data_IF_053125923277
#
_entry.id   IF_053125923277
#
_cell.length_a   1.000
_cell.length_b   1.000
_cell.length_c   1.000
_cell.angle_alpha   90.00
_cell.angle_beta   90.00
_cell.angle_gamma   90.00
#
_symmetry.space_group_name_H-M   'P 1'
#
loop_
_entity.id
_entity.type
_entity.pdbx_description
1 polymer ?
#
# COMPACT_ATOMS: atom_id res chain seq x y z
N UNK A 1 -17.98 4.55 3.16
CA UNK A 1 -17.88 3.37 2.16
C UNK A 1 -19.25 2.51 2.10
N UNK A 2 -19.19 1.44 2.67
CA UNK A 2 -20.32 0.32 2.64
C UNK A 2 -21.75 1.19 2.54
N UNK A 3 -21.73 1.81 3.70
CA UNK A 3 -23.57 2.78 4.10
C UNK A 3 -23.67 3.52 2.77
N UNK A 4 -22.37 4.41 2.46
CA UNK A 4 -23.27 5.15 0.94
C UNK A 4 -23.50 4.25 -0.41
N UNK A 5 -22.65 3.36 -0.35
CA UNK A 5 -22.82 2.36 -0.95
C UNK A 5 -24.42 1.60 -1.15
N UNK A 6 -24.75 1.89 0.23
CA UNK A 6 -26.03 0.97 0.49
C UNK A 6 -27.01 2.11 -0.02
N UNK A 7 -26.67 3.51 0.40
CA UNK A 7 -28.03 4.91 -0.08
C UNK A 7 -28.06 4.30 -1.68
N UNK A 8 -27.05 4.25 -2.71
CA UNK A 8 -27.02 4.07 -4.19
C UNK A 8 -27.82 2.99 -4.79
N UNK A 9 -28.48 2.21 -3.78
CA UNK A 9 -29.28 0.78 -4.07
C UNK A 9 -28.51 -0.42 -5.24
N UNK A 10 -27.14 0.00 -5.28
CA UNK A 10 -26.27 -0.65 -6.17
C UNK A 10 -25.93 -1.82 -6.48
N UNK A 11 -26.15 -3.19 -6.62
CA UNK A 11 -25.01 -4.25 -7.02
C UNK A 11 -23.62 -4.12 -7.81
N UNK A 12 -22.75 -4.67 -6.87
CA UNK A 12 -21.40 -4.71 -7.29
C UNK A 12 -21.12 -4.55 -8.69
N UNK A 13 -22.07 -5.27 -9.90
CA UNK A 13 -22.13 -5.47 -11.03
C UNK A 13 -22.42 -4.30 -11.62
N UNK A 14 -23.59 -3.41 -10.88
CA UNK A 14 -24.21 -2.17 -11.32
C UNK A 14 -22.88 -0.95 -11.27
N UNK A 15 -22.15 -1.24 -10.15
CA UNK A 15 -21.20 -0.18 -10.01
C UNK A 15 -20.15 -0.35 -10.76
N UNK A 16 -20.03 -1.65 -11.30
CA UNK A 16 -18.77 -1.56 -12.30
C UNK A 16 -19.17 -1.48 -13.91
N UNK A 17 -20.55 -1.71 -14.15
CA UNK A 17 -21.25 -0.76 -15.64
C UNK A 17 -20.88 0.57 -15.33
N UNK A 18 -21.98 1.10 -14.04
CA UNK A 18 -21.57 2.61 -14.02
C UNK A 18 -20.47 3.66 -13.92
N UNK A 19 -19.29 2.78 -13.70
CA UNK A 19 -18.09 3.62 -13.34
C UNK A 19 -17.15 2.48 -13.78
N UNK A 20 -15.72 3.04 -14.04
CA UNK A 20 -14.27 2.50 -14.50
C UNK A 20 -13.63 1.46 -13.77
N UNK A 21 -14.47 0.52 -12.96
CA UNK A 21 -13.47 -0.09 -11.41
C UNK A 21 -14.52 -1.26 -11.75
N UNK A 22 -14.05 -2.26 -11.96
CA UNK A 22 -14.19 -3.84 -11.98
C UNK A 22 -15.76 -4.58 -10.60
N UNK A 23 -16.18 -5.40 -10.77
CA UNK A 23 -16.46 -6.05 -9.69
C UNK A 23 -15.96 -6.06 -8.58
N UNK A 24 -14.55 -6.66 -8.70
CA UNK A 24 -13.48 -7.14 -8.23
C UNK A 24 -12.83 -6.33 -7.32
N UNK A 25 -12.32 -4.93 -7.89
CA UNK A 25 -12.13 -3.86 -7.46
C UNK A 25 -13.18 -2.84 -6.38
N UNK A 26 -14.59 -2.74 -6.56
CA UNK A 26 -15.04 -2.67 -5.84
C UNK A 26 -15.48 -3.04 -4.33
N UNK A 27 -15.44 -4.44 -4.80
CA UNK A 27 -15.22 -5.60 -3.33
C UNK A 27 -14.35 -5.17 -2.48
N UNK A 28 -12.97 -5.23 -2.86
CA UNK A 28 -11.66 -4.77 -2.25
C UNK A 28 -12.18 -3.53 -1.32
N UNK A 29 -12.48 -2.48 -2.27
CA UNK A 29 -12.68 -1.24 -1.72
C UNK A 29 -13.64 -0.85 -0.76
N UNK A 30 -14.90 -1.66 -0.82
CA UNK A 30 -16.07 -1.26 0.32
C UNK A 30 -15.67 -2.55 1.28
N UNK A 31 -15.04 -3.49 1.19
CA UNK A 31 -14.55 -4.10 2.09
C UNK A 31 -12.81 -3.67 2.89
N UNK A 32 -12.53 -3.00 2.47
CA UNK A 32 -11.33 -2.22 3.50
C UNK A 32 -10.17 -2.59 2.93
N UNK A 33 -9.94 -3.85 1.74
CA UNK A 33 -8.74 -5.03 1.58
C UNK A 33 -7.82 -3.76 0.52
N UNK A 34 -8.58 -2.41 0.40
CA UNK A 34 -7.69 -1.70 -0.36
C UNK A 34 -7.84 -0.42 -0.50
N UNK A 35 -7.40 0.98 0.28
CA UNK A 35 -8.33 2.22 -0.13
C UNK A 35 -8.45 2.17 -1.62
N UNK A 36 -9.62 2.73 -2.02
CA UNK A 36 -10.33 3.03 -2.88
C UNK A 36 -9.82 4.43 -3.32
N UNK A 37 -9.60 4.69 -4.70
CA UNK A 37 -9.13 6.10 -5.39
C UNK A 37 -9.83 7.05 -5.58
N UNK A 38 -9.17 8.34 -5.15
CA UNK A 38 -10.51 9.25 -5.32
C UNK A 38 -11.70 9.04 -6.11
N UNK A 39 -11.70 9.23 -7.37
CA UNK A 39 -12.33 8.96 -8.58
C UNK A 39 -13.31 8.09 -7.98
N UNK A 40 -13.03 6.57 -7.19
CA UNK A 40 -14.26 5.80 -6.91
C UNK A 40 -14.83 6.42 -5.59
N UNK A 41 -14.30 7.02 -5.30
CA UNK A 41 -15.18 7.61 -4.02
C UNK A 41 -15.82 9.00 -4.60
N UNK A 42 -15.71 9.76 -5.01
CA UNK A 42 -16.48 10.68 -5.82
C UNK A 42 -17.63 10.05 -7.06
N UNK A 43 -17.10 9.12 -7.34
CA UNK A 43 -18.25 8.41 -8.64
C UNK A 43 -19.11 7.40 -7.65
N UNK A 44 -19.12 6.87 -6.32
CA UNK A 44 -19.65 6.80 -5.45
C UNK A 44 -20.78 7.34 -4.88
N UNK A 45 -20.59 8.94 -4.79
CA UNK A 45 -20.85 10.21 -4.01
C UNK A 45 -21.88 10.52 -5.11
N UNK A 46 -21.58 10.48 -6.24
CA UNK A 46 -22.45 11.29 -7.69
C UNK A 46 -23.88 9.83 -7.82
N UNK A 47 -23.17 8.76 -7.78
CA UNK A 47 -24.15 7.69 -7.53
C UNK A 47 -25.02 7.20 -6.61
N UNK A 48 -25.24 8.02 -4.68
CA UNK A 48 -25.67 8.43 -4.18
C UNK A 48 -26.82 9.71 -4.14
N UNK A 49 -26.36 10.33 -5.26
CA UNK A 49 -26.50 11.96 -5.17
C UNK A 49 -26.02 12.98 -3.81
N UNK A 50 -24.63 12.63 -3.55
CA UNK A 50 -24.39 13.16 -2.33
C UNK A 50 -23.10 13.83 -2.66
N UNK A 51 -23.10 15.07 -1.70
CA UNK A 51 -22.03 16.63 -2.06
C UNK A 51 -20.41 15.77 -1.66
N UNK A 52 -19.63 15.39 -2.37
CA UNK A 52 -18.63 14.87 -2.73
C UNK A 52 -17.30 15.07 -1.14
N UNK A 53 -17.61 16.24 -1.19
CA UNK A 53 -16.15 17.21 -0.30
C UNK A 53 -16.20 16.75 1.21
N UNK A 54 -17.23 16.48 2.12
CA UNK A 54 -17.11 15.50 3.14
C UNK A 54 -16.16 14.29 3.15
N UNK A 55 -16.91 13.36 2.15
CA UNK A 55 -16.00 12.09 1.64
C UNK A 55 -14.57 12.17 1.46
N UNK A 56 -14.58 13.17 0.39
CA UNK A 56 -13.34 13.12 -0.27
C UNK A 56 -12.45 13.83 0.81
N UNK A 57 -12.68 14.38 1.86
CA UNK A 57 -11.53 15.48 2.99
C UNK A 57 -11.45 13.87 3.57
N UNK A 58 -12.22 13.42 4.30
CA UNK A 58 -12.12 11.98 5.06
C UNK A 58 -11.14 11.09 4.23
N UNK A 59 -11.21 10.72 2.76
CA UNK A 59 -10.36 10.39 2.43
C UNK A 59 -8.77 10.56 2.22
N UNK A 60 -8.55 12.00 1.66
CA UNK A 60 -7.52 12.18 1.81
C UNK A 60 -6.81 12.33 3.23
N UNK A 61 -7.29 12.10 4.50
CA UNK A 61 -6.69 12.22 5.69
C UNK A 61 -6.62 10.47 5.99
N UNK A 62 -7.39 9.73 5.42
CA UNK A 62 -6.94 8.20 5.24
C UNK A 62 -5.88 7.47 4.23
N UNK A 63 -6.10 8.71 2.82
CA UNK A 63 -4.54 8.32 2.29
C UNK A 63 -3.87 8.91 2.82
N UNK A 64 -3.34 9.89 3.53
CA UNK A 64 -1.93 10.34 4.44
C UNK A 64 -1.80 9.41 5.73
N UNK A 65 -2.82 8.62 6.06
CA UNK A 65 -2.63 7.44 6.89
C UNK A 65 -1.99 6.23 6.56
N UNK A 66 -3.02 6.00 5.21
CA UNK A 66 -2.26 4.79 4.62
C UNK A 66 -0.89 4.75 3.51
N UNK A 67 -1.03 5.85 3.33
CA UNK A 67 0.79 6.64 3.27
C UNK A 67 1.74 5.96 4.15
N UNK A 68 1.78 6.45 5.38
CA UNK A 68 2.05 6.54 6.60
C UNK A 68 2.65 5.37 7.32
N UNK A 69 1.61 4.14 7.18
CA UNK A 69 1.82 2.96 6.86
C UNK A 69 2.82 1.78 5.83
N UNK A 70 3.10 2.79 4.85
CA UNK A 70 3.70 2.33 3.88
C UNK A 70 5.36 2.84 3.72
N UNK A 71 5.61 4.00 4.36
CA UNK A 71 6.71 4.71 4.45
C UNK A 71 7.71 3.49 5.52
N UNK A 72 8.46 3.05 5.13
CA UNK A 72 9.69 2.38 6.26
C UNK A 72 9.85 4.00 7.77
N UNK A 73 9.73 3.32 8.65
CA UNK A 73 9.83 3.76 9.95
C UNK A 73 12.05 3.87 10.00
N UNK A 74 12.17 4.88 9.55
CA UNK A 74 13.72 4.96 9.62
C UNK A 74 14.13 6.01 11.00
N UNK A 75 13.98 4.77 11.75
CA UNK A 75 14.33 4.96 13.27
C UNK A 75 15.71 5.77 13.25
N UNK A 76 15.93 7.06 13.68
CA UNK A 76 17.56 6.94 13.96
C UNK A 76 18.44 5.85 14.99
N UNK A 77 19.51 5.51 14.36
CA UNK A 77 20.55 4.84 14.88
C UNK A 77 21.73 5.75 16.26
N UNK A 78 21.17 4.97 17.24
CA UNK A 78 21.97 5.63 18.46
C UNK A 78 23.51 5.02 18.15
N UNK A 79 24.26 5.96 17.78
CA UNK A 79 26.00 6.10 16.97
C UNK A 79 26.24 5.34 18.53
N UNK A 80 27.48 4.54 18.29
CA UNK A 80 28.11 4.04 19.22
C UNK A 80 30.02 3.74 18.31
N UNK A 81 30.70 3.16 18.71
CA UNK A 81 31.28 3.75 19.95
C UNK A 81 32.19 4.85 19.79
N UNK A 82 33.05 5.10 21.10
CA UNK A 82 34.18 4.56 20.86
C UNK A 82 34.60 3.80 22.85
N UNK A 83 36.16 3.08 22.75
CA UNK A 83 36.84 2.87 23.54
C UNK A 83 38.35 3.28 23.52
N UNK A 84 39.09 2.23 24.32
CA UNK A 84 39.03 1.50 25.20
C UNK A 84 39.84 1.73 26.88
N UNK A 85 39.19 1.44 28.09
CA UNK A 85 40.26 1.28 29.26
C UNK A 85 40.32 0.23 30.14
N UNK A 86 40.92 -0.40 30.79
CA UNK A 86 40.42 -1.41 32.19
C UNK A 86 42.29 -0.77 33.62
N UNK A 87 41.87 -1.72 34.44
CA UNK A 87 41.23 -2.26 34.91
C UNK A 87 40.99 -2.31 36.89
N UNK A 88 40.19 -2.29 37.63
CA UNK A 88 40.99 -3.37 38.84
C UNK A 88 39.92 -4.16 39.55
N UNK A 89 39.93 -4.81 40.49
CA UNK A 89 39.13 -5.75 41.42
C UNK A 89 39.71 -5.30 43.38
N UNK A 90 39.26 -6.20 44.06
CA UNK A 90 38.02 -6.34 44.18
C UNK A 90 37.38 -6.29 45.92
N UNK A 91 35.98 -6.51 46.21
CA UNK A 91 35.72 -6.97 47.50
C UNK A 91 34.60 -8.07 47.98
N UNK A 92 34.41 -8.80 48.77
CA UNK A 92 33.36 -9.12 49.33
C UNK A 92 33.52 -9.58 50.78
N UNK A 93 32.78 -10.23 51.68
CA UNK A 93 31.66 -11.45 51.19
C UNK A 93 30.61 -11.43 52.78
N UNK A 94 29.42 -11.91 52.34
CA UNK A 94 28.56 -11.96 53.20
C UNK A 94 27.56 -12.94 52.98
N UNK A 95 27.44 -14.13 53.74
CA UNK A 95 26.55 -13.97 54.91
C UNK A 95 24.82 -15.25 53.81
N UNK A 96 24.73 -16.06 54.19
CA UNK A 96 23.73 -17.30 53.70
C UNK A 96 22.03 -17.14 54.60
N UNK A 97 20.70 -16.66 54.31
CA UNK A 97 19.64 -17.08 55.23
C UNK A 97 19.19 -18.93 55.44
N UNK A 98 18.49 -19.26 56.65
CA UNK A 98 18.26 -20.13 56.49
C UNK A 98 16.43 -20.38 56.96
N UNK A 99 15.99 -21.70 57.38
CA UNK A 99 14.39 -21.73 57.12
C UNK A 99 13.81 -22.56 58.68
N UNK A 100 13.08 -22.83 59.35
CA UNK A 100 11.41 -22.10 58.40
C UNK A 100 10.90 -21.56 59.58
N UNK A 101 9.77 -21.57 60.65
CA UNK A 101 8.64 -23.30 60.69
C UNK A 101 7.50 -22.53 61.37
N UNK A 102 6.26 -23.36 60.55
CA UNK A 102 4.90 -23.52 61.39
C UNK A 102 4.10 -22.56 61.61
N UNK A 103 3.05 -22.59 61.99
CA UNK A 103 1.52 -23.77 62.45
C UNK A 103 0.42 -23.26 61.88
N UNK A 104 -0.73 -24.52 61.75
CA UNK A 104 -1.81 -24.11 62.14
C UNK A 104 -3.02 -23.62 61.43
N UNK A 105 -4.73 -23.97 61.77
CA UNK A 105 -5.04 -24.85 61.85
C UNK A 105 -6.48 -25.45 61.21
N UNK A 106 -7.05 -26.64 61.19
CA UNK A 106 -8.48 -27.11 61.15
C UNK A 106 -9.45 -26.05 60.06
N UNK A 107 -10.58 -27.30 59.02
CA UNK A 107 -11.01 -28.45 59.57
C UNK A 107 -11.51 -29.29 58.92
N UNK A 108 -11.74 -30.58 58.66
CA UNK A 108 -13.27 -31.41 58.01
C UNK A 108 -13.90 -30.77 57.22
N UNK A 109 -14.88 -31.69 56.45
CA UNK A 109 -15.93 -32.95 56.04
C UNK A 109 -14.80 -33.37 54.65
N UNK A 110 -15.76 -34.97 55.09
CA UNK A 110 -15.27 -35.96 53.90
C UNK A 110 -16.38 -36.73 53.59
N UNK A 111 -17.00 -36.69 52.19
CA UNK A 111 -17.97 -38.09 51.86
C UNK A 111 -17.60 -38.06 50.19
N UNK A 112 -17.70 -39.47 49.76
CA UNK A 112 -17.57 -39.90 48.62
C UNK A 112 -16.90 -39.25 47.02
N UNK A 113 -15.56 -39.97 47.28
CA UNK A 113 -15.40 -41.79 46.52
C UNK A 113 -15.99 -41.58 45.33
N UNK A 114 -15.12 -41.53 44.27
CA UNK A 114 -14.43 -42.29 42.91
C UNK A 114 -15.68 -42.13 42.20
N UNK A 115 -15.28 -40.91 41.13
CA UNK A 115 -15.50 -41.26 39.73
C UNK A 115 -14.14 -40.33 38.60
N UNK A 116 -14.25 -39.35 39.82
CA UNK A 116 -12.77 -37.53 38.81
C UNK A 116 -11.51 -37.97 38.43
N UNK A 117 -11.01 -39.41 38.60
CA UNK A 117 -9.67 -39.63 38.44
C UNK A 117 -9.10 -39.63 37.09
N UNK A 118 -9.59 -40.25 36.51
CA UNK A 118 -9.37 -40.45 34.66
C UNK A 118 -9.32 -39.15 33.76
N UNK A 119 -9.78 -38.20 34.08
CA UNK A 119 -10.06 -37.03 33.26
C UNK A 119 -8.70 -36.13 33.06
N UNK A 120 -7.82 -36.43 33.86
CA UNK A 120 -6.55 -35.40 34.43
C UNK A 120 -5.26 -35.43 33.85
N UNK A 121 -5.36 -37.27 33.88
CA UNK A 121 -4.19 -37.62 32.89
C UNK A 121 -3.34 -37.42 31.97
N UNK A 122 -4.88 -37.38 30.83
CA UNK A 122 -4.58 -36.97 29.40
C UNK A 122 -4.00 -35.54 29.53
N UNK A 123 -3.82 -34.81 30.53
CA UNK A 123 -3.33 -33.19 30.14
C UNK A 123 -2.35 -32.60 30.31
N UNK A 124 -1.28 -33.53 30.89
CA UNK A 124 -0.23 -33.28 31.09
C UNK A 124 0.89 -33.82 30.22
N UNK A 125 0.77 -34.98 29.01
CA UNK A 125 1.10 -35.69 28.29
C UNK A 125 1.69 -34.76 26.89
N UNK A 126 0.81 -33.70 26.84
CA UNK A 126 0.38 -33.11 25.47
C UNK A 126 1.11 -31.76 25.94
N UNK A 127 2.36 -31.32 26.69
CA UNK A 127 3.16 -30.30 27.08
C UNK A 127 4.72 -30.94 27.22
N UNK A 128 4.68 -31.99 26.86
CA UNK A 128 6.86 -32.53 26.92
C UNK A 128 7.00 -33.18 25.19
N UNK A 129 6.48 -32.63 24.57
CA UNK A 129 7.22 -32.81 23.23
C UNK A 129 6.70 -32.27 21.91
N UNK A 130 7.31 -31.05 21.93
CA UNK A 130 7.47 -30.50 20.69
C UNK A 130 9.57 -29.50 20.31
N UNK A 131 9.87 -29.44 19.54
CA UNK A 131 11.13 -29.26 19.05
C UNK A 131 11.74 -27.59 19.38
N UNK A 132 12.79 -27.33 19.49
CA UNK A 132 13.34 -26.28 19.85
C UNK A 132 13.82 -25.41 18.03
N UNK A 133 13.04 -25.32 17.57
CA UNK A 133 13.02 -24.35 16.51
C UNK A 133 13.47 -22.76 16.56
N UNK A 134 14.84 -22.51 16.71
CA UNK A 134 15.13 -21.37 16.80
C UNK A 134 14.97 -20.70 15.67
N UNK A 135 13.76 -20.18 15.31
CA UNK A 135 13.58 -19.08 14.47
C UNK A 135 14.13 -17.55 14.60
N UNK A 136 15.18 -17.45 14.83
CA UNK A 136 15.61 -16.00 15.30
C UNK A 136 14.32 -14.77 14.07
N UNK A 137 13.59 -14.08 14.83
CA UNK A 137 12.52 -13.60 14.13
C UNK A 137 12.88 -12.32 13.89
N UNK A 138 14.23 -12.28 12.61
CA UNK A 138 14.11 -10.89 11.64
C UNK A 138 12.79 -10.42 10.99
N UNK A 139 12.32 -9.22 11.45
CA UNK A 139 11.32 -8.84 11.16
C UNK A 139 11.59 -8.58 9.38
N UNK A 140 11.42 -9.93 8.47
CA UNK A 140 11.76 -9.09 7.77
C UNK A 140 10.89 -8.14 6.63
N UNK A 141 12.26 -7.30 6.26
CA UNK A 141 12.01 -6.25 5.52
C UNK A 141 10.92 -6.25 4.23
N UNK A 142 9.77 -6.07 3.89
CA UNK A 142 9.63 -6.53 3.30
C UNK A 142 9.85 -5.56 1.48
N UNK A 143 9.80 -7.15 0.83
CA UNK A 143 10.89 -7.07 -0.50
C UNK A 143 9.76 -5.77 -0.80
N UNK A 144 10.79 -4.87 -1.86
CA UNK A 144 10.00 -3.93 -2.92
C UNK A 144 8.62 -4.59 -3.58
N UNK A 145 8.97 -5.31 -3.48
CA UNK A 145 7.39 -6.36 -4.53
C UNK A 145 6.28 -6.67 -3.88
N UNK A 146 6.41 -6.33 -2.31
CA UNK A 146 5.34 -6.45 -1.38
C UNK A 146 4.84 -5.01 -1.16
N UNK A 147 5.64 -3.89 -1.58
CA UNK A 147 5.20 -2.20 -1.11
C UNK A 147 4.43 -1.71 -2.68
N UNK A 148 5.60 -2.74 -3.62
CA UNK A 148 4.43 -2.32 -4.83
C UNK A 148 4.13 -3.50 -5.53
N UNK A 149 2.47 -3.47 -6.56
CA UNK A 149 2.72 -4.71 -6.84
C UNK A 149 3.21 -5.37 -8.12
N UNK A 150 4.18 -5.14 -8.30
CA UNK A 150 4.87 -5.26 -9.92
C UNK A 150 5.99 -4.56 -10.03
N UNK A 151 7.33 -5.19 -10.04
CA UNK A 151 8.49 -5.01 -10.70
C UNK A 151 8.96 -4.89 -12.24
N UNK A 152 9.78 -4.58 -12.87
CA UNK A 152 10.25 -4.03 -14.23
C UNK A 152 9.21 -4.71 -15.33
N UNK A 153 9.82 -6.09 -15.80
CA UNK A 153 8.68 -6.10 -17.11
C UNK A 153 7.32 -6.39 -16.34
N UNK A 154 7.57 -6.80 -15.17
CA UNK A 154 6.15 -7.80 -14.69
C UNK A 154 4.94 -6.67 -14.21
N UNK A 155 5.58 -4.83 -14.28
CA UNK A 155 4.70 -4.36 -14.63
C UNK A 155 4.26 -3.23 -15.73
N UNK A 156 4.71 -3.89 -17.08
CA UNK A 156 4.57 -3.31 -18.26
C UNK A 156 2.86 -4.16 -18.56
N UNK A 157 2.09 -2.54 -19.46
CA UNK A 157 0.87 -2.71 -19.40
C UNK A 157 0.09 -2.50 -17.93
N UNK A 158 0.48 -2.64 -16.83
CA UNK A 158 -0.55 -2.48 -15.44
C UNK A 158 -0.65 -1.03 -15.21
N UNK A 159 -1.56 -0.40 -14.55
CA UNK A 159 -2.11 0.83 -14.09
C UNK A 159 -1.24 1.49 -13.04
N UNK A 160 -0.49 2.06 -12.83
CA UNK A 160 0.34 2.66 -11.41
C UNK A 160 -0.30 3.24 -10.44
N UNK A 161 -1.14 3.32 -10.12
CA UNK A 161 -1.83 3.30 -8.83
C UNK A 161 -2.42 2.45 -8.87
N UNK A 162 -2.80 1.29 -9.38
CA UNK A 162 -3.45 0.42 -8.66
C UNK A 162 -2.28 -0.72 -8.29
N UNK A 163 -1.15 -0.52 -8.81
CA UNK A 163 0.72 -1.36 -8.62
C UNK A 163 1.00 -1.09 -7.28
N UNK A 164 0.54 0.70 -6.90
CA UNK A 164 1.34 1.73 -5.80
C UNK A 164 2.63 2.26 -6.26
N UNK A 165 3.49 2.34 -7.39
CA UNK A 165 4.11 2.55 -8.30
C UNK A 165 4.59 4.00 -8.19
N UNK A 166 3.15 5.02 -8.15
CA UNK A 166 3.17 6.16 -7.97
C UNK A 166 3.23 6.80 -6.41
N UNK A 167 4.15 6.57 -5.71
CA UNK A 167 3.95 6.98 -4.21
C UNK A 167 5.17 8.06 -4.36
N UNK A 168 5.22 9.19 -3.11
CA UNK A 168 5.67 9.88 -3.16
C UNK A 168 7.48 9.27 -2.60
N UNK A 169 7.86 9.97 -2.91
CA UNK A 169 9.49 9.39 -2.65
C UNK A 169 10.04 8.10 -3.88
N UNK A 170 9.31 7.47 -4.55
CA UNK A 170 9.43 6.26 -5.50
C UNK A 170 9.19 7.40 -6.64
N UNK A 171 9.26 8.14 -7.45
CA UNK A 171 8.96 8.27 -8.66
C UNK A 171 9.52 9.60 -9.03
N UNK A 172 10.41 9.12 -9.58
CA UNK A 172 11.31 10.40 -10.77
C UNK A 172 10.04 11.40 -11.63
N UNK A 173 10.34 11.94 -11.72
CA UNK A 173 9.61 13.37 -13.29
C UNK A 173 10.49 14.17 -14.37
N UNK A 174 11.39 13.36 -14.97
CA UNK A 174 12.27 13.39 -15.63
C UNK A 174 11.65 14.69 -17.26
N UNK A 175 10.49 14.33 -17.19
CA UNK A 175 9.78 15.16 -18.12
C UNK A 175 8.74 16.13 -17.81
N UNK A 176 8.28 17.30 -17.73
CA UNK A 176 7.18 17.86 -16.96
C UNK A 176 7.49 19.38 -18.82
N UNK A 177 6.38 19.38 -19.13
CA UNK A 177 6.15 20.14 -20.06
C UNK A 177 4.54 20.67 -20.28
N UNK A 178 4.32 22.10 -20.70
CA UNK A 178 3.19 22.62 -21.10
C UNK A 178 2.40 22.73 -22.88
N UNK A 179 1.88 21.76 -22.87
CA UNK A 179 1.38 21.72 -24.48
C UNK A 179 0.67 23.17 -24.76
N UNK A 180 0.57 23.57 -26.68
CA UNK A 180 0.42 25.07 -26.47
C UNK A 180 -0.87 24.90 -26.56
N UNK A 181 -2.12 24.16 -26.11
CA UNK A 181 -3.58 24.62 -25.44
C UNK A 181 -3.57 24.36 -24.29
N UNK A 182 -2.45 24.32 -23.33
CA UNK A 182 -2.62 24.43 -21.56
C UNK A 182 -2.57 22.95 -21.42
N UNK A 183 -2.44 21.83 -22.15
CA UNK A 183 -2.41 20.71 -21.08
C UNK A 183 -1.12 20.46 -20.89
N UNK A 184 -0.74 20.35 -19.64
CA UNK A 184 -0.11 19.76 -18.81
C UNK A 184 0.97 18.29 -18.66
N UNK A 185 1.78 17.91 -19.42
CA UNK A 185 2.27 16.45 -19.67
C UNK A 185 3.36 16.22 -18.77
N UNK A 186 3.67 15.27 -18.10
CA UNK A 186 4.21 14.65 -17.44
C UNK A 186 4.98 13.45 -17.84
N UNK A 187 6.69 13.07 -17.91
CA UNK A 187 6.92 11.53 -17.52
C UNK A 187 6.96 11.28 -16.39
N UNK A 188 6.41 10.20 -15.76
CA UNK A 188 7.03 9.52 -14.38
C UNK A 188 7.59 8.01 -14.64
N UNK A 189 8.65 7.96 -13.79
CA UNK A 189 9.67 6.83 -13.74
C UNK A 189 9.74 6.76 -12.63
N UNK A 190 8.95 5.26 -11.77
CA UNK A 190 9.11 4.77 -10.94
C UNK A 190 10.31 3.79 -10.79
N UNK A 191 10.98 4.77 -9.78
CA UNK A 191 12.51 4.02 -9.47
C UNK A 191 12.70 2.46 -8.68
N UNK A 192 11.39 2.15 -7.87
CA UNK A 192 11.28 0.76 -7.16
C UNK A 192 10.75 -0.11 -8.28
N UNK A 193 9.98 0.16 -9.13
CA UNK A 193 9.38 -0.38 -9.79
C UNK A 193 9.32 -0.68 -11.19
N UNK A 194 10.84 -0.08 -11.59
CA UNK A 194 11.13 0.06 -13.23
C UNK A 194 10.77 -0.05 -14.39
N UNK A 195 9.45 0.68 -14.63
CA UNK A 195 8.90 1.54 -15.08
C UNK A 195 8.37 3.08 -15.20
N UNK A 196 7.90 2.80 -16.30
CA UNK A 196 7.35 4.56 -16.40
C UNK A 196 5.95 5.02 -17.13
N UNK A 197 5.42 5.69 -17.29
CA UNK A 197 3.90 6.02 -17.86
C UNK A 197 4.20 7.70 -18.21
N UNK A 198 3.41 8.15 -19.20
CA UNK A 198 2.80 9.28 -18.80
C UNK A 198 1.28 9.76 -18.14
N UNK A 199 1.73 11.27 -17.48
CA UNK A 199 0.36 11.89 -17.10
C UNK A 199 -0.27 13.12 -18.08
N UNK A 200 -1.16 13.09 -18.08
CA UNK A 200 -1.90 14.25 -18.65
C UNK A 200 -2.37 15.09 -17.48
N UNK A 201 -2.94 16.34 -17.40
CA UNK A 201 -3.37 17.64 -16.93
C UNK A 201 -3.78 18.90 -17.57
N UNK A 202 -5.31 19.01 -17.64
CA UNK A 202 -6.02 20.24 -18.20
C UNK A 202 -6.41 19.71 -19.43
N UNK A 203 -6.73 18.33 -19.47
CA UNK A 203 -6.95 17.51 -21.07
C UNK A 203 -8.22 18.24 -21.49
N UNK A 204 -8.82 17.99 -22.94
CA UNK A 204 -9.60 18.08 -23.05
C UNK A 204 -10.66 16.98 -24.02
N UNK A 205 -11.55 16.25 -23.77
CA UNK A 205 -12.52 15.13 -24.27
C UNK A 205 -11.60 15.20 -26.03
N UNK A 206 -11.71 14.08 -26.20
CA UNK A 206 -10.33 13.03 -27.29
C UNK A 206 -9.30 13.15 -27.51
N UNK A 207 -8.67 14.12 -26.96
CA UNK A 207 -6.94 14.44 -26.10
C UNK A 207 -6.55 12.94 -25.98
N UNK A 208 -5.53 12.47 -26.67
CA UNK A 208 -4.67 10.96 -25.80
C UNK A 208 -3.45 11.50 -25.61
N UNK A 209 -2.62 11.06 -25.09
CA UNK A 209 -1.33 10.74 -24.84
C UNK A 209 -0.76 9.67 -25.21
N UNK A 210 0.46 9.35 -25.34
CA UNK A 210 1.41 8.60 -26.03
C UNK A 210 2.88 8.11 -25.25
N UNK A 211 3.00 7.15 -24.51
CA UNK A 211 4.65 7.43 -23.79
C UNK A 211 5.29 6.53 -24.76
N UNK A 212 6.47 6.39 -25.28
CA UNK A 212 7.63 5.57 -25.72
C UNK A 212 8.55 4.96 -25.20
N UNK A 213 8.92 4.44 -24.76
CA UNK A 213 10.02 3.34 -23.80
C UNK A 213 10.70 2.68 -24.34
N UNK A 214 12.53 3.09 -24.11
CA UNK A 214 13.39 2.30 -24.87
C UNK A 214 12.84 0.88 -24.91
N UNK A 215 12.57 -0.39 -25.78
CA UNK A 215 12.46 -1.56 -25.65
C UNK A 215 11.15 -2.28 -24.81
N UNK A 216 10.23 -1.30 -25.01
CA UNK A 216 9.06 -1.58 -24.42
C UNK A 216 7.97 -1.04 -25.85
N UNK A 217 6.66 -1.55 -26.00
CA UNK A 217 5.54 -1.58 -26.37
C UNK A 217 5.31 -0.15 -26.30
N UNK A 218 4.58 1.01 -27.39
CA UNK A 218 4.59 2.13 -26.69
C UNK A 218 3.10 2.13 -25.62
N UNK A 219 2.69 2.93 -24.86
CA UNK A 219 1.42 2.78 -23.95
C UNK A 219 0.58 4.41 -24.50
N UNK A 220 -0.84 4.41 -24.44
CA UNK A 220 -1.15 4.93 -24.82
C UNK A 220 -2.67 5.44 -23.76
N UNK A 221 -3.03 6.58 -23.84
CA UNK A 221 -4.49 6.53 -22.64
C UNK A 221 -5.14 7.86 -23.91
N UNK A 222 -6.34 8.09 -23.59
CA UNK A 222 -7.28 9.30 -24.48
C UNK A 222 -8.26 9.87 -23.37
N UNK A 223 -8.44 10.87 -22.45
CA UNK A 223 -10.02 11.24 -22.31
C UNK A 223 -11.34 10.84 -23.11
N UNK A 224 -11.99 10.43 -22.50
CA UNK A 224 -13.07 9.94 -22.85
C UNK A 224 -14.49 10.47 -22.74
N UNK A 225 -14.16 11.35 -21.23
CA UNK A 225 -15.30 12.27 -20.51
C UNK A 225 -14.97 13.45 -19.77
N UNK A 226 -15.60 13.94 -19.38
CA UNK A 226 -15.41 15.31 -18.31
C UNK A 226 -14.97 14.92 -17.34
N UNK A 227 -15.04 13.80 -16.85
CA UNK A 227 -13.99 13.23 -15.40
C UNK A 227 -12.84 12.96 -15.98
N UNK A 228 -12.36 12.20 -16.65
CA UNK A 228 -11.12 11.96 -17.29
C UNK A 228 -10.61 13.68 -17.69
N UNK A 229 -10.90 14.71 -17.93
CA UNK A 229 -10.52 15.58 -18.31
C UNK A 229 -10.64 16.68 -17.05
N UNK A 230 -11.38 16.51 -16.35
CA UNK A 230 -11.24 17.55 -14.74
C UNK A 230 -10.03 16.51 -13.83
N UNK A 231 -9.86 15.60 -13.86
CA UNK A 231 -9.05 15.26 -13.22
C UNK A 231 -7.54 15.18 -13.44
N UNK A 232 -6.49 13.80 -13.59
CA UNK A 232 -5.63 13.94 -14.06
C UNK A 232 -5.81 12.73 -14.64
N UNK A 233 -5.11 11.67 -15.88
CA UNK A 233 -5.21 10.70 -16.60
C UNK A 233 -3.67 10.36 -16.50
N UNK A 234 -3.90 8.69 -16.80
CA UNK A 234 -2.24 8.13 -17.24
C UNK A 234 -2.27 7.15 -17.67
N UNK A 235 -1.25 6.97 -19.00
CA UNK A 235 -1.00 5.96 -19.20
C UNK A 235 -1.31 4.90 -18.49
N UNK A 236 -0.87 3.29 -18.88
CA UNK A 236 -0.29 2.27 -18.32
C UNK A 236 0.97 2.42 -18.31
N UNK A 237 1.70 1.59 -17.63
CA UNK A 237 3.17 1.52 -16.94
C UNK A 237 3.29 1.10 -18.92
N UNK A 238 5.01 1.09 -19.09
CA UNK A 238 5.69 0.72 -20.08
C UNK A 238 7.30 0.57 -19.42
N UNK A 239 7.69 -0.55 -19.06
CA UNK A 239 8.60 -1.35 -18.77
C UNK A 239 10.30 -0.68 -18.58
N UNK A 240 10.67 0.09 -17.87
CA UNK A 240 11.85 0.52 -18.06
C UNK A 240 13.15 0.54 -17.35
N UNK A 241 14.25 0.79 -18.58
CA UNK A 241 15.25 0.42 -17.51
C UNK A 241 16.02 1.36 -16.65
N UNK A 242 15.44 2.87 -17.12
CA UNK A 242 16.02 3.92 -16.44
C UNK A 242 14.68 5.43 -16.77
N UNK A 243 15.06 6.43 -16.69
CA UNK A 243 14.21 7.35 -17.16
C UNK A 243 14.80 8.27 -18.21
N UNK A 244 16.28 7.80 -18.79
CA UNK A 244 16.46 8.73 -20.15
C UNK A 244 15.40 8.03 -21.13
N UNK A 245 15.43 9.05 -22.21
CA UNK A 245 15.19 8.28 -23.86
C UNK A 245 13.43 8.06 -24.08
N UNK A 246 13.16 8.32 -23.41
CA UNK A 246 11.70 8.80 -22.68
C UNK A 246 10.88 9.87 -23.31
N UNK A 247 10.14 9.00 -24.19
CA UNK A 247 9.56 10.25 -25.41
C UNK A 247 7.77 10.48 -24.93
N UNK A 248 7.05 11.32 -24.76
CA UNK A 248 5.92 11.63 -24.54
C UNK A 248 5.25 12.69 -25.50
N UNK A 249 4.43 12.29 -26.41
CA UNK A 249 3.56 12.61 -27.64
C UNK A 249 2.14 12.90 -27.02
N UNK A 250 1.85 14.10 -27.41
CA UNK A 250 0.27 14.32 -27.24
C UNK A 250 -0.51 14.65 -29.20
N UNK A 251 -1.49 14.21 -28.81
CA UNK A 251 -2.68 14.23 -29.87
C UNK A 251 -3.46 14.76 -29.59
N UNK A 252 -3.84 16.49 -29.69
CA UNK A 252 -4.52 16.95 -29.13
C UNK A 252 -6.01 16.75 -29.87
N UNK A 253 -7.51 17.06 -29.52
CA UNK A 253 -8.56 16.96 -30.19
C UNK A 253 -8.64 18.10 -31.09
N UNK A 254 -9.51 17.33 -31.89
CA UNK A 254 -10.54 18.05 -33.27
C UNK A 254 -9.06 18.68 -34.47
N UNK A 255 -8.44 17.32 -34.24
CA UNK A 255 -7.18 17.14 -35.63
C UNK A 255 -6.17 17.69 -35.39
N UNK A 256 -6.21 18.31 -34.33
CA UNK A 256 -4.53 19.22 -33.93
C UNK A 256 -3.36 18.46 -34.37
N UNK A 257 -2.38 19.14 -34.71
CA UNK A 257 -1.11 19.03 -34.74
C UNK A 257 -0.53 18.53 -33.54
N UNK A 258 0.11 17.13 -33.63
CA UNK A 258 0.32 16.23 -32.38
C UNK A 258 2.00 17.10 -32.05
N UNK A 259 2.23 17.57 -30.61
CA UNK A 259 2.79 17.78 -29.89
C UNK A 259 3.80 16.85 -29.07
N UNK A 260 5.08 16.57 -29.39
CA UNK A 260 5.80 15.51 -28.84
C UNK A 260 7.44 16.21 -27.58
N UNK A 261 7.38 15.43 -26.91
CA UNK A 261 8.34 15.63 -26.01
C UNK A 261 9.19 14.88 -25.28
N UNK A 262 10.76 15.39 -25.99
CA UNK A 262 12.06 13.90 -25.24
C UNK A 262 12.14 14.22 -23.68
N UNK A 263 12.70 13.44 -23.04
CA UNK A 263 13.11 13.77 -21.77
C UNK A 263 14.10 12.00 -21.63
#
# INVERSE_FOLDING_TARGET
MRELRGRTGLSLAALSARTPYSKSSWERYLNGKKLPPRGAVEALCRLAGEPAGRLVALWELADAAWSRRAAPSVRPEPGAPPGPALPREPSGPAGPPARPPLSRAVAAVAAGVCVGVLAVGAALAFWAGEGRVSGSAQRAVPSSSAVTGCRGRACDGKDPQSMFCGGAGLVDTPLERTATRGQRVQVRYGTVCGAAWGRLRNGRVGDRIEVWVPGSAPRSVRVRDRFDAEGYLVTPMAAARGPRGIRLCLYPAGGAAKECFPG
#
